data_IF_781754248567
#
_entry.id   IF_781754248567
#
_cell.length_a   1.000
_cell.length_b   1.000
_cell.length_c   1.000
_cell.angle_alpha   90.00
_cell.angle_beta   90.00
_cell.angle_gamma   90.00
#
_symmetry.space_group_name_H-M   'P 1'
#
loop_
_entity.id
_entity.type
_entity.pdbx_description
1 polymer ?
#
# COMPACT_ATOMS: atom_id res chain seq x y z
N UNK A 1 -5.95 -7.22 -27.93
CA UNK A 1 -5.19 -6.84 -26.81
C UNK A 1 -5.60 -5.29 -27.03
N UNK A 2 -7.09 -4.79 -26.73
CA UNK A 2 -7.25 -4.01 -27.02
C UNK A 2 -7.75 -2.70 -25.60
N UNK A 3 -8.78 -3.24 -25.04
CA UNK A 3 -9.08 -2.68 -23.79
C UNK A 3 -7.86 -1.85 -23.03
N UNK A 4 -6.82 -2.08 -22.33
CA UNK A 4 -6.11 -1.31 -21.95
C UNK A 4 -5.18 -0.40 -22.10
N UNK A 5 -4.92 -0.30 -23.96
CA UNK A 5 -4.33 1.07 -24.67
C UNK A 5 -5.56 2.07 -25.20
N UNK A 6 -6.68 1.64 -25.03
CA UNK A 6 -8.01 2.36 -25.30
C UNK A 6 -7.84 3.41 -23.79
N UNK A 7 -8.22 2.41 -22.68
CA UNK A 7 -8.29 2.92 -21.20
C UNK A 7 -7.09 4.17 -21.30
N UNK A 8 -5.54 3.77 -21.74
CA UNK A 8 -4.67 4.76 -21.52
C UNK A 8 -4.94 6.44 -22.03
N UNK A 9 -5.68 5.85 -23.31
CA UNK A 9 -5.63 7.31 -24.48
C UNK A 9 -6.70 7.63 -23.89
N UNK A 10 -7.79 7.34 -23.21
CA UNK A 10 -9.04 7.75 -22.69
C UNK A 10 -8.45 9.12 -21.25
N UNK A 11 -7.52 8.05 -20.47
CA UNK A 11 -6.83 8.98 -19.15
C UNK A 11 -6.16 10.20 -20.23
N UNK A 12 -5.19 10.07 -21.00
CA UNK A 12 -4.70 10.56 -21.46
C UNK A 12 -5.04 12.10 -21.78
N UNK A 13 -6.63 11.61 -22.08
CA UNK A 13 -7.28 12.93 -22.82
C UNK A 13 -8.75 13.60 -21.52
N UNK A 14 -8.03 13.03 -20.51
CA UNK A 14 -8.54 13.94 -19.52
C UNK A 14 -8.51 15.21 -18.99
N UNK A 15 -9.58 16.21 -18.32
CA UNK A 15 -8.79 17.44 -18.12
C UNK A 15 -7.97 17.16 -16.57
N UNK A 16 -7.20 18.23 -16.27
CA UNK A 16 -6.50 18.15 -15.52
C UNK A 16 -7.12 17.58 -13.94
N UNK A 17 -8.13 18.32 -13.39
CA UNK A 17 -8.86 17.86 -12.15
C UNK A 17 -9.47 16.79 -12.59
N UNK A 18 -10.21 16.12 -13.73
CA UNK A 18 -10.81 14.68 -13.45
C UNK A 18 -9.44 13.61 -13.21
N UNK A 19 -8.20 14.01 -13.99
CA UNK A 19 -6.72 13.10 -14.45
C UNK A 19 -6.27 13.47 -12.83
N UNK A 20 -6.63 14.40 -11.72
CA UNK A 20 -6.11 14.33 -10.21
C UNK A 20 -7.29 13.34 -9.31
N UNK A 21 -8.67 13.66 -9.39
CA UNK A 21 -9.82 12.83 -9.16
C UNK A 21 -9.44 11.19 -9.61
N UNK A 22 -9.21 10.56 -10.36
CA UNK A 22 -8.66 9.49 -10.89
C UNK A 22 -7.39 8.78 -10.05
N UNK A 23 -6.08 9.65 -10.31
CA UNK A 23 -5.40 9.16 -9.23
C UNK A 23 -5.18 8.88 -7.77
N UNK A 24 -6.29 10.05 -7.60
CA UNK A 24 -6.26 9.57 -5.94
C UNK A 24 -7.47 8.41 -5.57
N UNK A 25 -8.71 8.01 -6.50
CA UNK A 25 -9.45 7.22 -6.68
C UNK A 25 -8.65 5.75 -6.73
N UNK A 26 -7.51 5.41 -7.40
CA UNK A 26 -6.65 4.44 -7.65
C UNK A 26 -5.42 4.22 -6.68
N UNK A 27 -5.12 5.76 -5.75
CA UNK A 27 -4.31 5.48 -4.73
C UNK A 27 -5.18 4.73 -3.39
N UNK A 28 -6.36 5.39 -3.60
CA UNK A 28 -7.13 4.44 -2.35
C UNK A 28 -7.49 3.13 -2.56
N UNK A 29 -7.59 2.36 -3.56
CA UNK A 29 -8.01 1.40 -4.16
C UNK A 29 -6.96 0.62 -4.11
N UNK A 30 -5.60 0.97 -4.45
CA UNK A 30 -4.35 0.30 -3.73
C UNK A 30 -4.09 0.05 -2.29
N UNK A 31 -4.27 1.45 -1.22
CA UNK A 31 -4.37 1.32 -0.40
C UNK A 31 -5.43 0.36 0.35
N UNK A 32 -6.44 -0.24 0.32
CA UNK A 32 -7.47 -1.13 0.24
C UNK A 32 -6.96 -2.37 0.16
N UNK A 33 -6.04 -2.57 -0.94
CA UNK A 33 -5.41 -3.82 -1.47
C UNK A 33 -4.53 -4.07 -0.49
N UNK A 34 -3.78 -2.98 -0.24
CA UNK A 34 -2.63 -3.48 0.83
C UNK A 34 -3.30 -3.54 2.01
N UNK A 35 -4.22 -2.92 2.67
CA UNK A 35 -4.85 -3.41 3.58
C UNK A 35 -4.97 -5.03 3.65
N UNK A 36 -5.70 -5.39 2.97
CA UNK A 36 -6.11 -6.72 2.76
C UNK A 36 -5.10 -7.39 2.73
N UNK A 37 -3.78 -7.20 2.43
CA UNK A 37 -2.97 -8.12 2.15
C UNK A 37 -2.08 -8.43 3.21
N UNK A 38 -1.90 -6.90 4.04
CA UNK A 38 -1.15 -7.13 5.35
C UNK A 38 -2.44 -7.66 6.41
N UNK A 39 -3.90 -7.75 6.74
CA UNK A 39 -4.08 -8.76 7.17
C UNK A 39 -4.16 -9.94 7.30
N UNK A 40 -3.89 -10.72 6.20
CA UNK A 40 -3.38 -11.88 5.05
C UNK A 40 -2.37 -12.36 6.09
N UNK A 41 -0.97 -11.58 5.49
CA UNK A 41 0.10 -11.42 5.82
C UNK A 41 -0.04 -11.65 7.31
N UNK A 42 -0.46 -11.00 8.37
CA UNK A 42 -0.52 -10.78 10.02
C UNK A 42 -0.91 -12.39 10.44
N UNK A 43 -2.33 -12.38 9.63
CA UNK A 43 -3.05 -13.86 10.58
C UNK A 43 -2.56 -15.09 10.21
N UNK A 44 -1.03 -15.00 9.01
CA UNK A 44 -0.67 -16.54 8.41
C UNK A 44 0.46 -16.40 9.34
N UNK A 45 0.90 -15.25 10.25
CA UNK A 45 2.08 -15.07 10.74
C UNK A 45 3.60 -15.40 9.53
N UNK A 46 3.04 -14.80 8.59
CA UNK A 46 4.14 -14.18 7.68
C UNK A 46 5.32 -12.93 8.51
N UNK A 47 4.63 -12.07 9.41
CA UNK A 47 5.24 -10.79 9.73
C UNK A 47 5.29 -11.00 11.50
N UNK A 48 5.68 -12.49 12.26
CA UNK A 48 5.79 -12.38 13.19
C UNK A 48 7.30 -12.20 13.27
N UNK A 49 8.43 -12.13 12.59
CA UNK A 49 9.47 -11.86 12.55
C UNK A 49 9.99 -10.38 13.16
N UNK A 50 9.44 -9.43 12.40
CA UNK A 50 9.11 -8.15 12.88
C UNK A 50 8.66 -7.79 14.25
N UNK A 51 7.75 -8.78 14.61
CA UNK A 51 7.79 -8.62 16.58
C UNK A 51 8.24 -9.15 16.97
N UNK A 52 8.91 -10.41 16.58
CA UNK A 52 10.53 -10.33 17.21
C UNK A 52 11.52 -10.00 17.34
N UNK A 53 11.89 -9.02 15.72
CA UNK A 53 12.84 -8.23 16.19
C UNK A 53 12.23 -7.23 16.92
N UNK A 54 11.37 -6.58 16.64
CA UNK A 54 11.02 -5.40 18.01
C UNK A 54 10.91 -5.73 19.18
N UNK A 55 10.48 -6.62 19.47
CA UNK A 55 11.10 -7.76 21.32
C UNK A 55 12.57 -7.66 21.52
N UNK A 56 13.31 -8.30 20.41
CA UNK A 56 14.76 -7.96 20.54
C UNK A 56 15.43 -6.71 20.72
N UNK A 57 14.96 -5.43 19.90
CA UNK A 57 15.33 -4.35 20.14
C UNK A 57 15.09 -3.70 21.24
N UNK A 58 13.81 -4.17 22.04
CA UNK A 58 13.53 -3.86 23.27
C UNK A 58 14.12 -3.92 24.56
N UNK A 59 14.80 -5.49 24.52
CA UNK A 59 15.57 -6.21 24.90
C UNK A 59 16.58 -5.57 25.16
N UNK A 60 17.27 -5.02 24.10
CA UNK A 60 18.52 -4.57 23.80
C UNK A 60 18.87 -3.02 23.92
N UNK A 61 17.64 -2.28 24.55
CA UNK A 61 17.52 -1.07 24.78
C UNK A 61 18.12 -0.42 23.12
N UNK A 62 17.45 -0.73 21.96
CA UNK A 62 18.10 -0.40 20.71
C UNK A 62 16.83 -0.04 19.81
N UNK A 63 15.30 -0.36 20.95
CA UNK A 63 13.92 0.05 20.04
C UNK A 63 13.86 1.40 19.98
N UNK A 64 13.83 2.27 18.68
CA UNK A 64 13.53 3.35 18.96
C UNK A 64 12.17 3.98 19.30
N UNK A 65 11.98 5.19 20.20
CA UNK A 65 11.01 5.40 20.31
C UNK A 65 9.98 6.38 19.05
N UNK A 66 8.77 7.08 19.73
CA UNK A 66 8.09 7.94 18.77
C UNK A 66 8.22 9.27 19.61
N UNK A 67 9.81 9.70 18.90
CA UNK A 67 10.44 11.44 19.42
C UNK A 67 9.95 12.16 18.17
#
# INVERSE_FOLDING_TARGET
MLKVDELKSAIEALPENEYVELRRWFSEKDWQDWDEQIEADSNSGKLDFLIKEANDQKKSGKLKGFD
#
